data_IF_152387747989
#
_entry.id   IF_152387747989
#
_cell.length_a   1.000
_cell.length_b   1.000
_cell.length_c   1.000
_cell.angle_alpha   90.00
_cell.angle_beta   90.00
_cell.angle_gamma   90.00
#
_symmetry.space_group_name_H-M   'P 1'
#
loop_
_entity.id
_entity.type
_entity.pdbx_description
1 polymer ?
#
# COMPACT_ATOMS: atom_id res chain seq x y z
N UNK A 1 -6.01 -5.28 8.77
CA UNK A 1 -6.74 -6.25 9.73
C UNK A 1 -7.50 -7.55 9.44
N UNK A 2 -8.04 -7.84 8.42
CA UNK A 2 -8.44 -8.74 8.04
C UNK A 2 -8.13 -8.86 6.69
N UNK A 3 -8.95 -10.19 5.61
CA UNK A 3 -9.03 -9.88 4.47
C UNK A 3 -10.03 -8.93 3.56
N UNK A 4 -9.72 -8.71 1.94
CA UNK A 4 -11.08 -7.98 1.64
C UNK A 4 -10.47 -6.40 2.10
N UNK A 5 -10.29 -6.02 3.17
CA UNK A 5 -9.89 -4.40 3.42
C UNK A 5 -9.11 -3.31 2.30
N UNK A 6 -8.83 -4.08 0.87
CA UNK A 6 -8.41 -3.51 -0.10
C UNK A 6 -6.31 -3.39 0.31
N UNK A 7 -5.99 -3.67 0.86
CA UNK A 7 -4.22 -3.49 1.56
C UNK A 7 -3.85 -3.95 0.04
N UNK A 8 -3.37 -4.56 -0.39
CA UNK A 8 -2.81 -4.88 -1.73
C UNK A 8 -3.43 -3.83 -2.96
N UNK A 9 -4.68 -3.31 -2.84
CA UNK A 9 -4.81 -2.44 -4.05
C UNK A 9 -4.49 -0.90 -3.54
N UNK A 10 -4.14 -0.72 -2.38
CA UNK A 10 -3.95 0.70 -1.28
C UNK A 10 -2.00 0.48 -1.86
N UNK A 11 -1.73 -0.58 -1.71
CA UNK A 11 -0.39 -1.05 -2.10
C UNK A 11 0.40 -0.46 -3.59
N UNK A 12 -0.23 -0.96 -4.62
CA UNK A 12 -0.30 -1.16 -6.23
C UNK A 12 -0.50 0.64 -6.18
N UNK A 13 -1.72 1.12 -5.72
CA UNK A 13 -1.56 2.78 -6.19
C UNK A 13 -0.87 3.60 -5.34
N UNK A 14 -0.38 3.23 -4.20
CA UNK A 14 0.49 3.92 -3.65
C UNK A 14 2.03 3.86 -4.19
N UNK A 15 2.28 2.55 -4.58
CA UNK A 15 3.87 2.87 -5.57
C UNK A 15 3.52 3.38 -6.57
N UNK A 16 2.08 3.11 -7.41
CA UNK A 16 2.41 3.99 -9.19
C UNK A 16 2.56 5.46 -8.72
N UNK A 17 1.44 5.95 -7.53
CA UNK A 17 1.34 7.52 -7.57
C UNK A 17 2.62 8.00 -7.30
N UNK A 18 3.46 6.87 -6.44
CA UNK A 18 4.85 7.40 -6.23
C UNK A 18 6.15 7.43 -7.47
N UNK A 19 5.70 6.72 -8.27
CA UNK A 19 6.63 6.27 -9.94
C UNK A 19 6.18 7.30 -10.26
N UNK A 20 5.07 7.53 -10.81
CA UNK A 20 4.73 8.99 -11.68
C UNK A 20 5.17 9.95 -10.79
N UNK A 21 5.28 10.28 -9.67
CA UNK A 21 5.90 11.27 -9.28
C UNK A 21 7.66 11.39 -9.21
N UNK A 22 7.85 10.54 -9.91
CA UNK A 22 9.23 10.91 -10.38
C UNK A 22 9.99 9.81 -9.02
N UNK A 23 9.78 9.13 -8.37
CA UNK A 23 10.68 8.10 -7.55
C UNK A 23 10.70 6.70 -8.28
N UNK A 24 12.20 6.60 -7.67
CA UNK A 24 12.19 5.20 -8.33
C UNK A 24 11.73 3.86 -7.68
N UNK A 25 10.51 3.03 -7.23
CA UNK A 25 9.93 2.66 -6.87
C UNK A 25 9.85 0.88 -6.90
N UNK A 26 10.13 0.18 -5.51
CA UNK A 26 9.90 -1.24 -5.87
C UNK A 26 8.62 -1.97 -4.95
N UNK A 27 7.86 -2.53 -5.19
CA UNK A 27 6.06 -2.95 -5.24
C UNK A 27 6.89 -4.60 -4.63
N UNK A 28 6.82 -4.91 -3.48
CA UNK A 28 7.19 -6.21 -2.48
C UNK A 28 5.69 -6.85 -2.48
N UNK A 29 5.58 -8.20 -2.48
CA UNK A 29 4.33 -9.18 -2.25
C UNK A 29 4.80 -10.03 -1.09
N UNK A 30 4.58 -9.40 0.42
CA UNK A 30 5.12 -10.47 1.35
C UNK A 30 4.09 -11.11 1.66
N UNK A 31 2.68 -10.93 1.21
CA UNK A 31 1.43 -11.98 1.37
C UNK A 31 1.90 -13.23 0.90
N UNK A 32 2.77 -13.91 1.56
CA UNK A 32 3.07 -15.29 0.82
C UNK A 32 1.93 -16.46 1.23
N UNK A 33 0.82 -15.95 2.11
CA UNK A 33 -0.30 -16.51 1.95
C UNK A 33 -1.42 -16.89 1.11
N UNK A 34 -1.47 -15.78 0.56
CA UNK A 34 -2.62 -15.02 -0.60
C UNK A 34 -2.17 -13.80 -1.27
N UNK A 35 -1.46 -14.80 -1.99
CA UNK A 35 -0.51 -13.46 -2.78
C UNK A 35 -1.13 -12.67 -3.85
N UNK A 36 -1.32 -11.44 -4.02
CA UNK A 36 -2.52 -11.24 -5.28
C UNK A 36 -1.54 -10.17 -6.65
N UNK A 37 -0.22 -9.93 -6.06
CA UNK A 37 0.31 -8.11 -6.84
C UNK A 37 0.72 -9.28 -8.08
N UNK A 38 1.43 -10.73 -8.22
CA UNK A 38 1.08 -11.29 -9.63
C UNK A 38 -0.06 -11.30 -10.46
N UNK A 39 -1.21 -11.05 -9.71
CA UNK A 39 -2.43 -10.71 -10.73
C UNK A 39 -2.84 -9.68 -11.32
N UNK A 40 -2.45 -8.71 -10.36
CA UNK A 40 -2.41 -7.18 -10.30
C UNK A 40 -1.80 -6.84 -12.20
N UNK A 41 -0.47 -7.51 -12.22
CA UNK A 41 0.23 -7.13 -13.46
C UNK A 41 0.08 -8.25 -14.52
N UNK A 42 -0.77 -9.11 -14.11
CA UNK A 42 -0.98 -10.15 -14.99
C UNK A 42 0.20 -11.07 -15.16
N UNK A 43 1.45 -11.43 -14.38
CA UNK A 43 2.21 -12.15 -14.61
C UNK A 43 2.23 -13.79 -13.85
N UNK A 44 3.02 -14.37 -14.35
CA UNK A 44 3.60 -15.72 -13.63
C UNK A 44 3.82 -15.50 -12.46
N UNK A 45 3.81 -16.59 -10.97
CA UNK A 45 4.51 -16.06 -9.85
C UNK A 45 5.26 -17.51 -9.50
N UNK A 46 5.76 -17.74 -10.61
CA UNK A 46 6.96 -18.74 -10.42
C UNK A 46 8.12 -19.02 -9.57
N UNK A 47 8.18 -17.39 -9.67
CA UNK A 47 9.69 -16.63 -8.88
C UNK A 47 9.40 -15.59 -8.74
N UNK A 48 10.15 -15.19 -6.96
CA UNK A 48 9.82 -13.97 -6.39
C UNK A 48 10.38 -14.09 -4.98
N UNK A 49 9.84 -13.44 -3.81
CA UNK A 49 10.28 -13.04 -2.39
C UNK A 49 10.41 -14.27 -1.81
N UNK A 50 9.84 -15.55 -1.96
CA UNK A 50 9.18 -17.24 -1.50
C UNK A 50 11.20 -17.77 -2.23
N UNK A 51 11.14 -17.69 -3.11
CA UNK A 51 12.03 -18.26 -3.88
C UNK A 51 13.52 -17.44 -3.46
N UNK A 52 13.73 -15.98 -3.68
CA UNK A 52 15.01 -14.81 -3.16
C UNK A 52 14.93 -15.51 -1.41
N UNK A 53 13.78 -15.60 -0.63
CA UNK A 53 14.20 -15.98 0.87
C UNK A 53 14.69 -17.33 0.63
N UNK A 54 14.63 -18.75 0.15
CA UNK A 54 15.06 -19.80 0.47
C UNK A 54 16.41 -19.90 -0.34
N UNK A 55 17.21 -18.86 -1.17
CA UNK A 55 18.26 -18.81 -1.62
C UNK A 55 18.19 -19.56 -3.39
N UNK A 56 17.00 -19.91 -3.62
CA UNK A 56 17.14 -20.42 -5.13
C UNK A 56 17.08 -19.26 -6.60
N UNK A 57 16.81 -18.38 -5.88
CA UNK A 57 16.88 -17.37 -7.30
C UNK A 57 17.97 -16.26 -6.67
N UNK A 58 18.53 -15.25 -7.03
CA UNK A 58 19.30 -13.85 -7.31
C UNK A 58 18.12 -12.76 -6.94
N UNK A 59 18.57 -12.11 -6.64
CA UNK A 59 17.51 -10.45 -6.52
C UNK A 59 17.11 -9.70 -7.49
N UNK A 60 18.31 -9.90 -8.53
CA UNK A 60 17.98 -9.62 -10.15
C UNK A 60 17.45 -10.63 -11.02
N UNK A 61 17.29 -11.74 -10.45
CA UNK A 61 16.39 -12.65 -11.28
C UNK A 61 14.68 -12.39 -10.88
N UNK A 62 14.55 -11.68 -9.64
CA UNK A 62 12.84 -12.13 -9.24
C UNK A 62 12.18 -10.39 -9.56
N UNK A 63 13.07 -9.49 -9.94
CA UNK A 63 12.62 -7.79 -10.08
C UNK A 63 12.16 -8.25 -11.41
N UNK A 64 10.91 -7.61 -11.40
CA UNK A 64 10.00 -7.26 -12.38
C UNK A 64 9.34 -6.13 -13.09
N UNK A 65 9.87 -5.22 -14.33
CA UNK A 65 9.97 -4.03 -14.93
C UNK A 65 8.09 -4.27 -14.70
N UNK A 66 7.45 -3.23 -14.64
CA UNK A 66 6.09 -2.82 -14.84
C UNK A 66 5.83 -2.08 -16.22
N UNK A 67 4.90 -1.82 -16.96
CA UNK A 67 4.86 -0.74 -18.10
C UNK A 67 4.88 0.40 -17.22
N UNK A 68 5.17 0.82 -16.49
CA UNK A 68 5.01 2.09 -15.93
C UNK A 68 6.10 2.18 -15.69
N UNK A 69 7.08 3.71 -15.88
CA UNK A 69 8.24 4.04 -15.72
C UNK A 69 8.20 4.13 -14.57
N UNK A 70 9.46 4.12 -13.78
CA UNK A 70 9.96 4.15 -12.30
C UNK A 70 8.88 3.03 -11.16
N UNK A 71 8.43 2.14 -12.36
CA UNK A 71 7.72 0.94 -10.94
C UNK A 71 8.60 -0.06 -11.15
N UNK A 72 9.06 -0.49 -10.86
CA UNK A 72 9.69 -2.60 -10.62
C UNK A 72 8.39 -3.31 -9.26
N UNK A 73 8.62 -4.34 -9.69
CA UNK A 73 7.78 -5.31 -8.75
C UNK A 73 8.42 -6.48 -8.42
N UNK A 74 8.21 -7.17 -7.05
CA UNK A 74 8.40 -8.64 -6.70
C UNK A 74 7.15 -9.18 -6.48
N UNK A 75 6.87 -10.56 -7.33
CA UNK A 75 5.64 -11.35 -6.46
C UNK A 75 6.03 -11.98 -5.59
N UNK A 76 5.39 -12.55 -4.97
CA UNK A 76 5.52 -13.66 -3.54
C UNK A 76 6.16 -14.60 -3.99
N UNK A 77 6.13 -15.49 -5.16
CA UNK A 77 6.73 -16.69 -5.42
C UNK A 77 5.49 -17.76 -5.71
N UNK A 78 5.82 -18.90 -5.38
CA UNK A 78 5.34 -19.94 -4.53
C UNK A 78 5.61 -20.08 -3.49
N UNK A 79 4.10 -20.56 -2.47
CA UNK A 79 4.06 -20.59 -1.25
C UNK A 79 4.93 -21.21 -0.51
N UNK A 80 6.11 -20.90 0.89
CA UNK A 80 6.88 -21.80 1.26
C UNK A 80 6.57 -22.39 2.46
N UNK A 81 6.66 -23.25 2.79
CA UNK A 81 6.17 -24.52 4.22
C UNK A 81 6.16 -23.32 5.39
N UNK A 82 7.16 -22.59 5.72
CA UNK A 82 7.11 -22.15 6.52
C UNK A 82 7.14 -20.38 6.67
N UNK A 83 6.02 -19.78 6.08
CA UNK A 83 6.42 -18.36 5.60
C UNK A 83 6.94 -16.97 6.68
N UNK A 84 6.50 -17.60 7.92
CA UNK A 84 6.67 -16.63 8.86
C UNK A 84 8.22 -16.83 9.34
N UNK A 85 9.05 -18.19 9.54
CA UNK A 85 10.51 -18.04 9.48
C UNK A 85 11.28 -17.34 8.45
N UNK A 86 10.57 -17.72 7.45
CA UNK A 86 11.71 -16.94 6.60
C UNK A 86 11.22 -15.58 6.06
N UNK A 87 10.52 -15.02 6.61
CA UNK A 87 9.96 -13.27 7.23
C UNK A 87 10.99 -12.67 7.99
N UNK A 88 11.04 -13.60 8.65
CA UNK A 88 11.71 -13.54 10.36
C UNK A 88 13.22 -13.57 9.96
N UNK A 89 13.78 -14.34 8.61
CA UNK A 89 15.11 -14.11 8.82
C UNK A 89 15.66 -12.83 8.60
N UNK A 90 17.07 -13.08 8.63
CA UNK A 90 18.16 -12.12 8.80
C UNK A 90 18.01 -11.93 6.94
N UNK A 91 17.91 -12.67 6.09
CA UNK A 91 17.76 -12.55 4.98
C UNK A 91 16.78 -11.31 4.20
N UNK A 92 15.58 -11.42 5.07
CA UNK A 92 14.69 -10.80 4.65
C UNK A 92 15.31 -9.00 5.12
N UNK A 93 16.21 -9.17 5.87
CA UNK A 93 16.77 -7.86 6.38
C UNK A 93 18.22 -7.55 5.00
N UNK A 94 18.62 -8.36 4.72
CA UNK A 94 20.00 -7.82 3.61
C UNK A 94 19.23 -7.83 2.17
N UNK A 95 17.76 -8.48 1.83
CA UNK A 95 16.88 -7.69 0.65
C UNK A 95 16.72 -6.49 1.20
N UNK A 96 16.13 -6.38 2.03
CA UNK A 96 15.41 -4.75 2.02
C UNK A 96 16.82 -3.67 1.93
N UNK A 97 17.73 -3.91 2.35
CA UNK A 97 19.31 -3.33 2.94
C UNK A 97 19.70 -3.17 0.96
N UNK A 98 19.83 -4.37 0.54
CA UNK A 98 20.35 -4.27 -1.30
C UNK A 98 18.91 -3.37 -2.00
N UNK A 99 17.78 -3.55 -1.41
CA UNK A 99 16.82 -3.26 -2.39
C UNK A 99 16.77 -1.43 -1.79
N UNK A 100 17.07 -0.69 -0.87
CA UNK A 100 17.49 0.45 -0.41
C UNK A 100 18.35 1.41 -0.89
N UNK A 101 19.37 0.55 -1.23
CA UNK A 101 20.29 1.01 -2.01
C UNK A 101 20.12 1.49 -3.65
N UNK A 102 18.95 0.90 -4.28
CA UNK A 102 18.82 0.90 -5.77
C UNK A 102 17.31 1.56 -5.66
N UNK A 103 16.52 1.54 -4.75
CA UNK A 103 15.41 2.40 -5.00
C UNK A 103 15.27 3.54 -3.76
N UNK A 104 14.24 4.66 -4.30
CA UNK A 104 13.82 5.88 -3.48
C UNK A 104 12.59 5.07 -2.09
N UNK A 105 12.18 4.32 -2.66
CA UNK A 105 10.84 3.80 -1.99
C UNK A 105 10.56 2.25 -2.30
N UNK A 106 10.51 1.27 -0.87
CA UNK A 106 9.95 0.23 -0.58
C UNK A 106 8.80 0.00 -0.27
N UNK A 107 7.91 -0.28 -1.27
CA UNK A 107 6.15 -0.38 -0.41
C UNK A 107 6.02 -1.63 -0.48
N UNK A 108 6.07 -2.24 0.84
CA UNK A 108 5.78 -3.80 1.29
C UNK A 108 4.25 -4.19 1.52
N UNK A 109 3.20 -4.68 0.61
CA UNK A 109 2.25 -5.64 0.98
C UNK A 109 2.48 -6.83 1.91
N UNK A 110 1.79 -6.54 2.61
CA UNK A 110 1.76 -7.74 4.04
C UNK A 110 0.27 -8.21 3.98
N UNK A 111 -0.06 -9.65 4.54
CA UNK A 111 -1.05 -10.38 5.15
C UNK A 111 -1.57 -9.60 6.37
N UNK A 112 -2.83 -9.61 6.61
CA UNK A 112 -3.39 -9.20 7.59
C UNK A 112 -3.04 -9.25 8.98
N UNK A 113 -2.46 -8.25 9.82
CA UNK A 113 -1.60 -8.03 11.05
C UNK A 113 -2.23 -8.85 12.44
N UNK A 114 -4.30 -8.97 12.21
CA UNK A 114 -4.76 -9.54 13.01
C UNK A 114 -4.76 -10.87 12.61
N UNK A 115 -4.36 -11.68 11.79
CA UNK A 115 -4.30 -13.22 12.13
C UNK A 115 -2.72 -13.82 12.32
N UNK A 116 -1.77 -13.28 11.63
CA UNK A 116 -0.54 -13.79 11.63
C UNK A 116 0.46 -12.57 12.17
N UNK A 117 1.57 -13.47 12.84
CA UNK A 117 2.55 -12.55 13.70
C UNK A 117 3.75 -12.38 12.08
N UNK A 118 3.70 -12.77 11.27
CA UNK A 118 4.85 -12.69 10.22
C UNK A 118 4.39 -10.84 9.71
N UNK A 119 3.26 -10.43 9.70
CA UNK A 119 2.77 -9.01 9.38
C UNK A 119 4.07 -8.05 10.48
N UNK A 120 3.83 -8.43 11.66
CA UNK A 120 4.38 -7.71 12.86
C UNK A 120 5.65 -7.50 12.72
N UNK A 121 6.41 -8.54 12.00
CA UNK A 121 7.85 -8.51 11.83
C UNK A 121 7.99 -7.63 11.01
N UNK A 122 7.45 -7.83 9.84
CA UNK A 122 7.51 -6.42 8.58
C UNK A 122 7.19 -4.89 9.17
N UNK A 123 5.88 -4.66 9.57
CA UNK A 123 6.00 -3.31 10.35
C UNK A 123 6.89 -2.69 11.12
N UNK A 124 7.56 -3.70 12.11
CA UNK A 124 8.88 -3.25 12.49
C UNK A 124 9.87 -2.78 11.85
N UNK A 125 10.28 -3.42 10.50
CA UNK A 125 11.35 -2.99 9.80
C UNK A 125 10.80 -1.76 8.92
N UNK A 126 9.55 -1.20 8.85
CA UNK A 126 8.61 -0.52 8.18
C UNK A 126 9.30 1.46 8.42
N UNK A 127 9.79 2.19 7.66
CA UNK A 127 9.91 3.72 8.20
C UNK A 127 8.73 4.38 8.25
N UNK A 128 7.30 3.76 7.83
CA UNK A 128 5.91 4.11 7.79
C UNK A 128 5.21 3.35 7.79
N UNK A 129 4.86 3.02 8.67
CA UNK A 129 3.74 1.77 8.35
C UNK A 129 2.22 1.78 8.49
N UNK A 130 1.57 1.57 7.49
CA UNK A 130 0.52 2.01 7.47
C UNK A 130 -0.72 1.12 7.47
N UNK A 131 -1.53 1.52 7.85
CA UNK A 131 -2.62 0.66 8.99
C UNK A 131 -4.39 0.54 7.64
N UNK A 132 -4.70 -0.04 7.01
CA UNK A 132 -5.49 0.26 6.29
C UNK A 132 -6.72 -0.48 7.05
N UNK A 133 -8.00 0.56 6.99
CA UNK A 133 -9.12 0.45 6.85
C UNK A 133 -10.42 0.07 6.24
N UNK A 134 -11.21 -0.33 5.82
CA UNK A 134 -12.54 -0.38 4.91
C UNK A 134 -14.12 0.04 5.58
N UNK A 135 -14.01 1.33 4.70
CA UNK A 135 -15.72 2.09 5.34
C UNK A 135 -16.32 0.62 4.97
N UNK A 136 -17.87 0.99 6.42
CA UNK A 136 -18.28 -0.15 6.33
C UNK A 136 -18.21 -1.30 6.45
N UNK A 137 -17.38 -1.77 6.40
CA UNK A 137 -16.46 -2.86 6.00
C UNK A 137 -15.51 -3.68 7.54
N UNK A 138 -15.03 -2.70 7.97
CA UNK A 138 -14.02 -2.83 8.88
C UNK A 138 -14.44 -2.38 10.35
N UNK A 139 -14.52 -3.81 11.43
CA UNK A 139 -15.39 -2.73 12.81
C UNK A 139 -14.20 -2.38 13.55
N UNK A 140 -15.28 -1.43 14.09
CA UNK A 140 -14.74 0.16 15.21
C UNK A 140 -13.46 -0.99 15.78
N UNK A 141 -13.75 -2.30 16.32
CA UNK A 141 -12.93 -2.91 17.58
C UNK A 141 -11.42 -3.60 16.85
N UNK A 142 -11.69 -2.59 15.44
CA UNK A 142 -9.96 -3.07 14.56
C UNK A 142 -8.98 -1.79 15.25
N UNK A 143 -9.78 -1.26 15.56
CA UNK A 143 -8.68 0.58 15.98
C UNK A 143 -7.74 0.02 17.39
N UNK A 144 -8.86 -0.49 18.08
CA UNK A 144 -7.95 -1.30 19.42
C UNK A 144 -6.63 -2.12 19.02
N UNK A 145 -6.69 -2.39 17.86
CA UNK A 145 -5.61 -3.35 17.07
C UNK A 145 -4.35 -2.02 17.34
N UNK A 146 -5.06 -1.26 16.57
CA UNK A 146 -3.98 0.04 16.41
C UNK A 146 -3.19 0.31 17.81
N UNK A 147 -3.90 0.86 18.83
CA UNK A 147 -3.60 0.83 19.99
C UNK A 147 -2.71 -0.32 20.60
N UNK A 148 -3.25 -1.32 20.33
CA UNK A 148 -2.21 -2.39 20.75
C UNK A 148 -0.30 -2.45 20.47
N UNK A 149 -0.84 -2.29 18.99
CA UNK A 149 0.42 -2.06 17.82
C UNK A 149 1.04 -0.75 18.68
N UNK A 150 1.05 -0.03 18.95
CA UNK A 150 1.52 1.18 19.07
C UNK A 150 2.03 0.62 20.52
N UNK A 151 1.64 0.22 21.53
CA UNK A 151 1.85 0.36 22.69
C UNK A 151 2.39 -0.75 23.16
N UNK A 152 2.12 -1.66 22.87
CA UNK A 152 2.82 -3.54 22.99
C UNK A 152 3.29 -3.69 21.93
N UNK A 153 3.88 -3.26 21.05
CA UNK A 153 4.90 -3.66 20.21
C UNK A 153 5.74 -2.47 19.55
N UNK A 154 5.65 -1.41 20.00
CA UNK A 154 6.69 -0.17 19.86
C UNK A 154 6.33 0.43 18.53
N UNK A 155 5.65 0.01 17.48
CA UNK A 155 5.20 0.05 16.29
C UNK A 155 5.45 2.03 15.89
N UNK A 156 6.24 2.77 15.66
CA UNK A 156 6.55 4.37 15.33
C UNK A 156 5.61 4.69 14.25
N UNK A 157 5.37 5.57 13.88
CA UNK A 157 4.96 6.40 12.35
C UNK A 157 3.72 5.73 12.03
N UNK A 158 2.68 5.05 12.74
CA UNK A 158 2.27 3.89 12.54
C UNK A 158 0.65 4.97 11.41
N UNK A 159 0.47 5.32 10.47
CA UNK A 159 -0.86 5.72 9.46
C UNK A 159 -1.84 5.15 9.36
N UNK A 160 -2.63 5.49 9.56
CA UNK A 160 -4.58 4.91 9.61
C UNK A 160 -5.26 5.54 8.01
N UNK A 161 -5.38 4.78 7.03
CA UNK A 161 -5.94 5.14 5.57
C UNK A 161 -7.22 4.27 5.78
N UNK A 162 -8.35 5.03 5.36
CA UNK A 162 -9.43 4.72 5.45
C UNK A 162 -10.01 4.32 4.00
N UNK A 163 -10.22 3.20 3.63
CA UNK A 163 -10.61 2.88 1.94
C UNK A 163 -11.82 2.75 1.78
N UNK A 164 -12.48 2.44 0.26
CA UNK A 164 -14.02 2.30 0.41
C UNK A 164 -14.87 3.37 0.68
N UNK A 165 -14.44 4.97 0.84
CA UNK A 165 -15.67 5.74 1.33
C UNK A 165 -16.30 5.93 0.52
N UNK A 166 -17.57 5.70 0.46
CA UNK A 166 -18.91 6.01 -0.37
C UNK A 166 -19.04 7.54 -1.19
N UNK A 167 -19.38 7.73 -2.43
CA UNK A 167 -19.41 8.76 -3.60
C UNK A 167 -19.82 10.10 -2.33
N UNK A 168 -20.85 9.62 -1.35
CA UNK A 168 -21.32 10.30 -0.17
C UNK A 168 -20.66 10.75 1.17
N UNK A 169 -19.76 10.67 1.46
CA UNK A 169 -18.81 11.02 2.15
C UNK A 169 -17.74 12.08 1.78
N UNK A 170 -18.51 13.19 1.49
CA UNK A 170 -17.71 15.00 0.91
C UNK A 170 -16.93 14.94 1.95
N UNK A 171 -15.52 15.83 1.21
CA UNK A 171 -14.79 15.73 2.36
C UNK A 171 -15.12 17.09 3.03
N UNK A 172 -16.16 17.73 2.65
CA UNK A 172 -16.83 18.86 2.86
C UNK A 172 -17.29 18.48 4.81
N UNK A 173 -17.54 17.04 4.90
CA UNK A 173 -18.55 16.39 6.44
C UNK A 173 -17.49 16.72 7.31
N UNK A 174 -15.89 16.49 7.08
CA UNK A 174 -14.81 16.64 8.18
C UNK A 174 -14.38 17.95 8.50
N UNK A 175 -14.93 18.92 7.72
CA UNK A 175 -14.40 20.59 7.92
C UNK A 175 -15.47 20.92 8.96
N UNK A 176 -16.65 20.88 9.06
CA UNK A 176 -17.35 21.05 9.81
C UNK A 176 -17.37 21.07 11.15
N UNK A 177 -16.64 20.20 11.76
CA UNK A 177 -16.73 19.40 12.99
C UNK A 177 -16.63 20.54 14.19
N UNK A 178 -15.47 21.78 14.21
CA UNK A 178 -14.78 22.60 14.63
C UNK A 178 -15.53 23.81 14.67
N UNK A 179 -16.98 24.45 14.41
CA UNK A 179 -17.31 25.90 13.96
C UNK A 179 -18.60 26.08 14.88
N UNK A 180 -18.24 26.97 16.05
CA UNK A 180 -19.52 27.40 16.34
C UNK A 180 -20.21 28.33 15.80
N UNK A 181 -21.91 28.22 15.72
CA UNK A 181 -22.65 28.88 14.60
C UNK A 181 -22.46 30.33 14.99
N UNK A 182 -22.40 31.19 13.86
CA UNK A 182 -23.49 32.53 13.04
C UNK A 182 -23.85 32.33 12.15
N UNK A 183 -25.40 32.78 12.11
CA UNK A 183 -25.72 32.68 10.61
C UNK A 183 -25.50 33.78 9.99
N UNK A 184 -25.74 33.60 8.42
CA UNK A 184 -26.04 34.99 7.46
C UNK A 184 -25.41 34.93 6.45
N UNK A 185 -26.32 35.18 5.03
CA UNK A 185 -26.06 35.75 3.77
C UNK A 185 -25.06 35.59 3.03
N UNK A 186 -25.44 34.87 1.89
CA UNK A 186 -25.17 35.12 0.57
C UNK A 186 -23.37 35.93 0.49
N UNK A 187 -23.12 34.80 -0.73
CA UNK A 187 -21.71 35.45 -1.66
C UNK A 187 -21.49 34.45 -2.39
N UNK A 188 -21.45 35.19 -3.55
CA UNK A 188 -20.99 34.88 -5.17
C UNK A 188 -20.15 34.02 -5.25
N UNK A 189 -19.62 33.50 -5.95
CA UNK A 189 -18.64 32.58 -6.60
C UNK A 189 -17.42 34.11 -6.84
N UNK A 190 -16.72 33.58 -6.71
CA UNK A 190 -14.76 33.72 -7.32
C UNK A 190 -14.26 33.20 -6.88
N UNK A 191 -13.45 32.59 -8.15
CA UNK A 191 -12.16 32.20 -8.32
C UNK A 191 -11.42 30.95 -7.76
N UNK A 192 -11.61 29.81 -8.74
CA UNK A 192 -10.81 28.77 -9.10
C UNK A 192 -10.50 29.06 -10.57
N UNK A 193 -9.78 29.40 -11.46
CA UNK A 193 -9.00 29.43 -12.58
C UNK A 193 -8.10 29.42 -12.83
N UNK A 194 -6.57 29.24 -11.78
CA UNK A 194 -5.44 29.36 -12.61
C UNK A 194 -4.96 27.61 -12.46
N UNK A 195 -5.34 26.61 -11.94
CA UNK A 195 -4.40 25.61 -12.26
C UNK A 195 -4.86 24.44 -13.27
N UNK A 196 -5.93 24.89 -14.23
CA UNK A 196 -6.73 23.85 -14.83
C UNK A 196 -6.18 22.84 -16.06
N UNK A 197 -4.67 23.06 -16.46
CA UNK A 197 -4.28 22.55 -17.69
C UNK A 197 -3.35 21.65 -17.29
N UNK A 198 -2.41 22.06 -16.28
CA UNK A 198 -1.37 20.78 -15.42
C UNK A 198 -1.68 19.47 -14.97
N UNK A 199 -3.86 19.67 -14.60
CA UNK A 199 -4.06 18.67 -13.94
C UNK A 199 -4.93 17.79 -14.62
N UNK A 200 -4.83 17.93 -16.14
CA UNK A 200 -6.00 17.29 -17.32
C UNK A 200 -4.79 16.16 -17.43
N UNK A 201 -3.50 16.46 -17.64
CA UNK A 201 -2.88 15.79 -18.32
C UNK A 201 -2.36 14.31 -17.39
N UNK A 202 -2.52 15.05 -15.93
CA UNK A 202 -2.27 14.29 -14.76
C UNK A 202 -3.43 13.45 -15.20
N UNK A 203 -4.69 14.03 -14.50
CA UNK A 203 -5.74 13.00 -14.58
C UNK A 203 -6.04 12.26 -15.43
N UNK A 204 -5.58 12.34 -16.71
CA UNK A 204 -5.73 11.17 -17.67
C UNK A 204 -4.65 10.04 -17.35
N UNK A 205 -3.43 10.44 -16.98
CA UNK A 205 -2.40 9.09 -16.36
C UNK A 205 -3.43 8.49 -15.30
N UNK A 206 -3.53 8.67 -14.19
CA UNK A 206 -3.69 8.28 -13.16
C UNK A 206 -5.29 7.65 -13.84
N UNK A 207 -6.34 8.03 -14.37
CA UNK A 207 -7.73 7.42 -13.99
C UNK A 207 -7.42 6.37 -15.59
N UNK A 208 -6.50 6.15 -15.59
CA UNK A 208 -6.07 5.03 -16.60
C UNK A 208 -5.26 3.70 -15.92
N UNK A 209 -4.47 4.17 -14.78
CA UNK A 209 -4.54 3.51 -13.69
C UNK A 209 -5.15 3.15 -12.64
N UNK A 210 -6.24 3.79 -12.61
CA UNK A 210 -7.16 3.60 -11.46
C UNK A 210 -8.12 2.74 -12.62
N UNK A 211 -8.94 2.94 -13.39
CA UNK A 211 -9.39 2.48 -14.50
C UNK A 211 -8.87 0.26 -14.34
N UNK A 212 -7.35 0.81 -14.92
CA UNK A 212 -6.56 -0.43 -14.89
C UNK A 212 -6.70 -1.54 -13.78
N UNK A 213 -6.32 -1.07 -12.55
CA UNK A 213 -5.98 -1.39 -11.52
C UNK A 213 -7.77 -2.67 -11.04
N UNK A 214 -8.59 -1.51 -10.92
CA UNK A 214 -10.30 -1.46 -10.98
C UNK A 214 -10.90 -2.62 -11.77
N UNK A 215 -10.06 -3.11 -12.83
CA UNK A 215 -10.04 -4.28 -13.96
C UNK A 215 -9.80 -5.75 -13.05
N UNK A 216 -9.01 -5.83 -12.20
CA UNK A 216 -8.35 -6.71 -11.78
C UNK A 216 -9.05 -7.05 -9.96
N UNK A 217 -9.85 -6.59 -9.56
CA UNK A 217 -10.41 -6.64 -8.63
C UNK A 217 -12.06 -6.39 -8.17
#
# INVERSE_FOLDING_TARGET
TVAGEGKTFIAVNMAGIMAVGGKKVILLDFDLRKPQIHKAFNVDNHTGVSTLLIGKHNLNDCIRHSEWENLDFITSGPLPPNPAEFIASQKTDDIIKALKEQYDVLVVDTPPVGMVTDALQLLKRADMPVYILRADYSSRNFLNNVNYLVKEHDVKKLSIVLNDMGEGASIYAYSYGYGYGYGGYGSQEYGYDYYTDDVRAKRGLLGKMTKFIRSFF
#
